data_IF_071847899547
#
_entry.id   IF_071847899547
#
_cell.length_a   1.000
_cell.length_b   1.000
_cell.length_c   1.000
_cell.angle_alpha   90.00
_cell.angle_beta   90.00
_cell.angle_gamma   90.00
#
_symmetry.space_group_name_H-M   'P 1'
#
loop_
_entity.id
_entity.type
_entity.pdbx_description
1 polymer ?
#
# COMPACT_ATOMS: atom_id res chain seq x y z
N UNK A 1 -4.42 -14.59 33.14
CA UNK A 1 -4.29 -15.24 31.87
C UNK A 1 -5.60 -14.02 31.40
N UNK A 2 -6.62 -13.56 31.30
CA UNK A 2 -7.71 -12.28 30.48
C UNK A 2 -6.57 -11.83 29.59
N UNK A 3 -5.58 -10.68 30.46
CA UNK A 3 -4.88 -10.06 30.04
C UNK A 3 -3.72 -10.54 28.68
N UNK A 4 -3.38 -11.78 28.63
CA UNK A 4 -2.43 -12.38 27.56
C UNK A 4 -3.82 -12.82 26.48
N UNK A 5 -4.71 -13.09 26.88
CA UNK A 5 -5.57 -13.30 25.48
C UNK A 5 -6.00 -11.87 25.25
N UNK A 6 -6.32 -11.33 25.60
CA UNK A 6 -6.68 -9.75 25.20
C UNK A 6 -5.12 -9.36 24.30
N UNK A 7 -4.02 -9.56 24.75
CA UNK A 7 -3.40 -8.92 24.14
C UNK A 7 -2.53 -10.00 22.36
N UNK A 8 -3.10 -11.39 22.77
CA UNK A 8 -2.99 -11.75 21.37
C UNK A 8 -4.14 -11.50 20.58
N UNK A 9 -5.25 -11.31 20.91
CA UNK A 9 -6.12 -11.44 20.01
C UNK A 9 -6.22 -9.63 19.48
N UNK A 10 -5.25 -8.52 20.43
CA UNK A 10 -5.10 -7.20 19.70
C UNK A 10 -3.78 -7.53 18.86
N UNK A 11 -2.62 -8.73 18.84
CA UNK A 11 -1.75 -8.63 18.14
C UNK A 11 -2.32 -9.24 16.94
N UNK A 12 -3.13 -10.28 17.15
CA UNK A 12 -3.70 -10.55 15.75
C UNK A 12 -4.46 -9.67 14.35
N UNK A 13 -5.59 -8.64 15.44
CA UNK A 13 -5.95 -8.21 14.62
C UNK A 13 -4.98 -6.69 14.31
N UNK A 14 -3.87 -6.55 14.54
CA UNK A 14 -2.76 -5.44 14.54
C UNK A 14 -2.48 -6.31 13.16
N UNK A 15 -2.47 -7.07 13.25
CA UNK A 15 -1.47 -8.23 12.06
C UNK A 15 -2.18 -8.10 11.05
N UNK A 16 -3.52 -8.65 11.44
CA UNK A 16 -4.31 -8.73 9.92
C UNK A 16 -4.96 -7.23 9.34
N UNK A 17 -5.01 -6.02 10.05
CA UNK A 17 -4.88 -4.61 9.90
C UNK A 17 -3.94 -4.35 8.57
N UNK A 18 -2.58 -4.75 9.06
CA UNK A 18 -1.59 -4.09 8.74
C UNK A 18 -1.12 -4.86 7.31
N UNK A 19 -1.41 -6.53 7.14
CA UNK A 19 -1.57 -7.26 5.89
C UNK A 19 -2.54 -6.59 4.76
N UNK A 20 -3.89 -6.33 5.29
CA UNK A 20 -4.86 -6.28 4.13
C UNK A 20 -4.34 -4.47 3.85
N UNK A 21 -4.04 -3.89 4.71
CA UNK A 21 -3.44 -2.31 3.96
C UNK A 21 -1.95 -2.44 3.19
N UNK A 22 -1.89 -3.25 3.43
CA UNK A 22 0.35 -3.51 2.59
C UNK A 22 -0.79 -4.00 1.45
N UNK A 23 -1.43 -5.13 1.32
CA UNK A 23 -2.14 -6.10 0.00
C UNK A 23 -3.12 -4.53 -0.70
N UNK A 24 -3.87 -4.34 -0.10
CA UNK A 24 -5.13 -3.01 -1.07
C UNK A 24 -3.76 -2.00 -1.63
N UNK A 25 -2.83 -1.32 -0.27
CA UNK A 25 -2.17 -0.78 -1.16
C UNK A 25 -1.16 -0.63 -2.17
N UNK A 26 -0.61 -2.23 -2.60
CA UNK A 26 0.21 -2.84 -3.74
C UNK A 26 -1.17 -3.02 -5.26
N UNK A 27 -2.18 -2.95 -4.60
CA UNK A 27 -3.29 -3.40 -5.42
C UNK A 27 -3.67 -2.03 -6.47
N UNK A 28 -4.25 -1.08 -5.08
CA UNK A 28 -4.31 0.08 -5.69
C UNK A 28 -3.57 1.01 -6.62
N UNK A 29 -2.00 0.54 -6.48
CA UNK A 29 -1.26 1.56 -7.34
C UNK A 29 -1.08 0.40 -8.58
N UNK A 30 -1.88 -0.57 -9.09
CA UNK A 30 -1.49 -1.54 -9.85
C UNK A 30 0.02 -1.76 -10.16
N UNK A 31 0.70 -2.10 -8.77
CA UNK A 31 2.26 -1.81 -8.92
C UNK A 31 2.41 -3.05 -9.70
N UNK A 32 1.93 -5.10 -9.09
CA UNK A 32 2.19 -5.81 -9.67
C UNK A 32 1.56 -6.24 -10.65
N UNK A 33 0.03 -6.06 -11.78
CA UNK A 33 0.54 -5.85 -13.11
C UNK A 33 1.36 -5.37 -13.68
N UNK A 34 1.67 -4.01 -13.12
CA UNK A 34 2.36 -3.00 -14.21
C UNK A 34 3.48 -3.71 -14.13
N UNK A 35 4.38 -4.43 -13.28
CA UNK A 35 5.34 -5.12 -12.88
C UNK A 35 5.42 -6.33 -13.98
N UNK A 36 4.22 -6.83 -13.92
CA UNK A 36 4.49 -8.19 -15.12
C UNK A 36 4.70 -7.74 -16.27
N UNK A 37 3.35 -6.59 -16.68
CA UNK A 37 3.16 -6.13 -17.92
C UNK A 37 4.93 -5.91 -18.11
N UNK A 38 5.64 -4.66 -17.58
CA UNK A 38 7.28 -4.37 -18.19
C UNK A 38 8.17 -5.92 -18.10
N UNK A 39 7.69 -6.81 -16.91
CA UNK A 39 8.31 -8.28 -17.76
C UNK A 39 8.06 -9.06 -18.95
N UNK A 40 6.64 -8.89 -19.70
CA UNK A 40 5.82 -9.77 -20.69
C UNK A 40 5.71 -10.87 -20.02
N UNK A 41 4.95 -10.78 -18.85
CA UNK A 41 4.83 -12.43 -17.69
C UNK A 41 3.25 -12.21 -16.90
N UNK A 42 2.08 -11.01 -18.04
CA UNK A 42 1.08 -11.03 -17.21
C UNK A 42 0.35 -12.46 -17.06
N UNK A 43 0.44 -13.33 -16.70
CA UNK A 43 0.10 -14.54 -16.66
C UNK A 43 0.54 -15.17 -15.71
N UNK A 44 1.55 -14.73 -15.06
CA UNK A 44 2.12 -14.95 -13.78
C UNK A 44 1.73 -13.84 -12.62
N UNK A 45 0.36 -12.82 -13.01
CA UNK A 45 0.30 -11.88 -11.72
C UNK A 45 0.57 -12.64 -10.18
N UNK A 46 -0.45 -13.90 -10.22
CA UNK A 46 -1.10 -14.61 -9.32
C UNK A 46 0.31 -15.09 -8.28
N UNK A 47 1.56 -15.56 -9.34
CA UNK A 47 3.00 -15.77 -8.79
C UNK A 47 3.30 -15.16 -8.43
N UNK A 48 3.59 -13.68 -8.20
CA UNK A 48 4.13 -12.40 -7.51
C UNK A 48 3.09 -12.12 -6.73
N UNK A 49 2.02 -12.15 -6.17
CA UNK A 49 1.03 -11.86 -4.98
C UNK A 49 1.55 -12.90 -4.01
N UNK A 50 1.59 -14.04 -4.32
CA UNK A 50 1.82 -15.47 -3.75
C UNK A 50 3.14 -14.95 -3.19
N UNK A 51 4.06 -14.86 -4.04
CA UNK A 51 5.55 -14.86 -3.71
C UNK A 51 5.39 -13.17 -2.32
N UNK A 52 5.27 -12.03 -2.99
CA UNK A 52 4.79 -10.96 -1.50
C UNK A 52 4.38 -11.36 -0.78
N UNK A 53 3.42 -11.88 -0.26
CA UNK A 53 2.98 -12.71 0.83
C UNK A 53 3.75 -13.43 1.62
N UNK A 54 4.04 -14.76 0.69
CA UNK A 54 5.36 -15.46 1.25
C UNK A 54 6.65 -14.57 2.23
N UNK A 55 7.16 -14.24 1.40
CA UNK A 55 8.17 -12.84 1.19
C UNK A 55 8.12 -12.12 2.74
N UNK A 56 6.81 -11.13 2.54
CA UNK A 56 6.99 -10.26 3.75
C UNK A 56 6.43 -11.31 5.20
N UNK A 57 5.55 -12.26 4.99
CA UNK A 57 4.86 -13.36 6.36
C UNK A 57 6.61 -13.84 6.83
N UNK A 58 7.66 -14.36 6.03
CA UNK A 58 8.46 -14.56 6.44
C UNK A 58 9.68 -13.96 6.76
N UNK A 59 9.78 -12.69 6.26
CA UNK A 59 10.61 -11.27 6.84
C UNK A 59 9.75 -10.96 8.18
N UNK A 60 8.84 -10.64 8.39
CA UNK A 60 8.10 -9.91 9.37
C UNK A 60 8.66 -10.72 10.52
N UNK A 61 8.58 -12.35 10.38
CA UNK A 61 8.48 -13.38 11.31
C UNK A 61 10.01 -13.36 12.00
N UNK A 62 11.12 -13.49 11.19
CA UNK A 62 12.24 -13.22 10.98
C UNK A 62 12.81 -12.02 12.42
N UNK A 63 12.20 -11.07 11.74
CA UNK A 63 12.27 -9.61 12.25
C UNK A 63 11.91 -9.75 13.76
N UNK A 64 10.99 -10.41 13.63
CA UNK A 64 9.68 -10.28 15.22
C UNK A 64 11.18 -11.44 16.21
N UNK A 65 11.79 -12.33 15.61
CA UNK A 65 12.60 -13.10 16.05
C UNK A 65 14.12 -12.30 16.54
N UNK A 66 14.06 -11.62 16.11
CA UNK A 66 15.71 -10.45 16.76
C UNK A 66 16.42 -11.10 15.72
N UNK A 67 16.40 -11.98 14.86
CA UNK A 67 17.33 -13.00 14.17
C UNK A 67 18.23 -11.84 12.89
N UNK A 68 19.27 -11.23 13.57
CA UNK A 68 20.46 -10.52 13.04
C UNK A 68 21.26 -11.50 12.04
N UNK A 69 20.68 -11.56 10.28
CA UNK A 69 21.42 -11.92 9.33
C UNK A 69 22.73 -11.06 8.93
N UNK A 70 23.97 -11.47 9.47
CA UNK A 70 25.37 -11.25 8.83
C UNK A 70 25.18 -11.40 7.52
N UNK A 71 24.93 -10.12 6.47
CA UNK A 71 25.22 -9.93 5.23
C UNK A 71 26.49 -9.32 4.76
N UNK A 72 26.98 -10.03 3.64
CA UNK A 72 28.66 -9.55 3.24
C UNK A 72 28.16 -8.21 2.34
N UNK A 73 29.32 -6.83 2.10
CA UNK A 73 29.02 -5.39 2.28
C UNK A 73 28.41 -5.74 0.72
N UNK A 74 28.53 -6.60 -0.41
CA UNK A 74 28.16 -6.56 -1.58
C UNK A 74 26.46 -6.69 -1.75
N UNK A 75 25.80 -7.78 -0.89
CA UNK A 75 24.92 -7.76 -0.85
C UNK A 75 24.08 -6.84 -0.08
N UNK A 76 24.37 -5.87 0.79
CA UNK A 76 23.88 -4.64 0.96
C UNK A 76 23.80 -3.76 0.40
N UNK A 77 24.53 -3.69 -0.70
CA UNK A 77 24.59 -2.90 -1.67
C UNK A 77 23.57 -3.03 -2.92
N UNK A 78 23.52 -4.40 -3.04
CA UNK A 78 22.25 -4.73 -3.78
C UNK A 78 21.16 -5.02 -2.90
N UNK A 79 20.72 -5.01 -2.36
CA UNK A 79 19.48 -4.77 -1.27
C UNK A 79 19.06 -3.26 -1.22
N UNK A 80 20.25 -2.65 -1.08
CA UNK A 80 19.71 -0.93 -1.00
C UNK A 80 19.42 -0.68 -2.44
N UNK A 81 20.08 -1.10 -3.01
CA UNK A 81 19.53 -1.02 -4.55
C UNK A 81 18.08 -1.24 -5.20
N UNK A 82 17.54 -2.60 -4.76
CA UNK A 82 16.48 -2.65 -4.92
C UNK A 82 15.31 -2.29 -4.41
N UNK A 83 15.78 -2.06 -2.79
CA UNK A 83 15.11 -0.83 -1.87
C UNK A 83 15.18 0.02 -2.63
N UNK A 84 15.62 0.99 -3.43
CA UNK A 84 15.60 2.37 -3.49
C UNK A 84 14.95 2.35 -5.26
N UNK A 85 14.61 1.22 -5.96
CA UNK A 85 14.02 0.80 -7.29
C UNK A 85 12.68 0.94 -6.71
N UNK A 86 12.69 0.02 -5.83
CA UNK A 86 11.06 -0.12 -5.36
C UNK A 86 10.59 1.31 -5.00
N UNK A 87 11.13 2.20 -3.81
CA UNK A 87 10.91 3.19 -3.27
C UNK A 87 10.69 4.21 -4.35
N UNK A 88 11.18 4.17 -5.89
CA UNK A 88 11.41 5.02 -7.06
C UNK A 88 10.16 4.23 -8.04
N UNK A 89 9.95 3.16 -8.03
CA UNK A 89 8.77 3.07 -8.37
C UNK A 89 6.94 3.27 -7.78
N UNK A 90 7.14 3.00 -6.13
CA UNK A 90 6.19 4.11 -5.69
C UNK A 90 5.64 5.04 -6.05
N UNK A 91 7.25 5.73 -5.99
CA UNK A 91 7.12 7.42 -6.42
C UNK A 91 6.37 7.58 -7.41
N UNK A 92 6.79 7.06 -8.34
CA UNK A 92 6.31 7.25 -10.18
C UNK A 92 4.57 7.21 -9.89
N UNK A 93 4.70 5.69 -9.54
CA UNK A 93 2.84 5.41 -9.46
C UNK A 93 2.09 6.16 -8.81
N UNK A 94 2.43 6.42 -7.47
CA UNK A 94 1.92 7.51 -7.25
C UNK A 94 1.78 9.10 -7.53
N UNK A 95 2.75 9.47 -8.27
CA UNK A 95 2.81 10.66 -9.01
C UNK A 95 1.82 10.65 -10.74
N UNK A 96 1.88 9.50 -11.40
CA UNK A 96 1.03 8.67 -12.02
C UNK A 96 -0.71 8.94 -11.52
N UNK A 97 -1.09 8.45 -10.25
CA UNK A 97 -2.12 8.41 -10.03
C UNK A 97 -2.78 10.01 -9.80
N UNK A 98 -1.88 10.83 -8.86
CA UNK A 98 -2.37 12.24 -8.50
C UNK A 98 -2.40 13.00 -9.53
N UNK A 99 -1.29 12.87 -10.60
CA UNK A 99 -1.64 13.44 -11.77
C UNK A 99 -2.74 13.72 -12.86
N UNK A 100 -3.82 12.01 -12.27
CA UNK A 100 -4.85 12.32 -13.00
C UNK A 100 -5.81 13.63 -12.54
N UNK A 101 -5.92 13.86 -10.97
CA UNK A 101 -6.34 15.16 -10.80
C UNK A 101 -6.42 16.45 -11.88
N UNK A 102 -5.01 16.84 -11.87
CA UNK A 102 -4.49 17.64 -12.39
C UNK A 102 -5.23 17.66 -14.72
N UNK A 103 -5.14 16.13 -15.00
CA UNK A 103 -5.89 15.72 -16.12
C UNK A 103 -6.83 15.98 -16.48
N UNK A 104 -7.91 16.08 -15.64
CA UNK A 104 -9.44 16.12 -15.23
C UNK A 104 -9.74 17.74 -15.53
N UNK A 105 -8.99 18.38 -14.57
CA UNK A 105 -9.21 19.81 -14.45
C UNK A 105 -8.80 20.44 -15.85
N UNK A 106 -7.92 19.94 -15.84
CA UNK A 106 -7.19 20.56 -18.01
C UNK A 106 -8.03 20.16 -18.33
N UNK A 107 -8.89 19.11 -18.27
CA UNK A 107 -9.82 18.74 -19.41
C UNK A 107 -11.52 19.26 -19.82
N UNK A 108 -11.37 19.60 -18.54
CA UNK A 108 -12.67 20.25 -18.10
C UNK A 108 -12.66 21.70 -17.91
N UNK A 109 -11.33 22.30 -18.39
CA UNK A 109 -10.65 23.74 -18.06
C UNK A 109 -11.62 24.15 -16.43
N UNK A 110 -11.15 23.56 -15.53
CA UNK A 110 -11.85 23.73 -14.63
C UNK A 110 -10.55 24.03 -13.17
N UNK A 111 -9.68 25.00 -13.97
CA UNK A 111 -8.46 25.36 -13.10
C UNK A 111 -8.84 26.15 -12.35
N UNK A 112 -9.39 27.22 -12.17
CA UNK A 112 -10.33 28.18 -11.67
C UNK A 112 -10.94 27.24 -10.16
N UNK A 113 -11.43 26.43 -10.35
CA UNK A 113 -11.95 25.70 -9.75
C UNK A 113 -11.93 24.51 -8.99
N UNK A 114 -10.49 24.43 -9.19
CA UNK A 114 -10.08 23.65 -8.69
C UNK A 114 -9.96 23.30 -6.57
N UNK A 115 -10.16 24.29 -6.26
CA UNK A 115 -10.42 24.99 -4.85
C UNK A 115 -11.51 24.60 -4.03
N UNK A 116 -12.63 24.27 -5.20
CA UNK A 116 -14.31 24.13 -4.79
C UNK A 116 -14.28 22.80 -4.99
N UNK A 117 -13.58 22.30 -5.93
CA UNK A 117 -13.49 20.53 -6.09
C UNK A 117 -12.96 20.07 -5.27
N UNK A 118 -11.63 20.21 -4.31
CA UNK A 118 -11.00 20.00 -3.59
C UNK A 118 -12.05 19.90 -1.77
N UNK A 119 -12.64 20.72 -2.03
CA UNK A 119 -13.44 21.41 -1.08
C UNK A 119 -14.69 20.28 -0.67
N UNK A 120 -15.46 20.07 -2.26
CA UNK A 120 -16.45 18.99 -2.14
C UNK A 120 -16.26 17.72 -2.02
N UNK A 121 -14.89 16.97 -1.97
CA UNK A 121 -13.82 15.92 -2.51
C UNK A 121 -14.06 15.48 -0.30
N UNK A 122 -13.47 16.76 -0.10
CA UNK A 122 -13.19 16.39 1.52
C UNK A 122 -14.46 16.82 2.28
N UNK A 123 -15.29 17.57 1.64
CA UNK A 123 -17.05 17.32 2.21
C UNK A 123 -17.61 16.14 2.05
N UNK A 124 -17.22 15.35 1.07
CA UNK A 124 -18.15 14.26 0.79
C UNK A 124 -16.81 13.16 1.89
N UNK A 125 -15.78 13.53 1.51
CA UNK A 125 -14.99 12.35 2.55
C UNK A 125 -15.45 12.30 4.20
N UNK A 126 -15.82 13.92 4.66
CA UNK A 126 -16.09 14.08 5.81
C UNK A 126 -17.90 13.50 6.62
N UNK A 127 -18.81 13.64 5.25
CA UNK A 127 -20.24 13.16 5.52
C UNK A 127 -20.18 11.90 5.53
N UNK A 128 -19.39 11.05 4.64
CA UNK A 128 -19.34 9.99 4.49
C UNK A 128 -18.95 9.02 5.97
N UNK A 129 -17.72 10.23 6.19
CA UNK A 129 -17.42 9.08 7.73
C UNK A 129 -18.08 9.35 8.66
N UNK A 130 -18.85 10.59 8.93
CA UNK A 130 -19.88 10.79 10.01
C UNK A 130 -21.50 10.04 9.39
N UNK A 131 -21.64 9.27 8.22
CA UNK A 131 -22.95 8.53 7.88
C UNK A 131 -22.78 6.88 8.58
N UNK A 132 -21.07 6.59 8.06
CA UNK A 132 -19.94 5.17 8.51
C UNK A 132 -20.57 5.43 10.32
N UNK A 133 -20.05 6.48 10.56
CA UNK A 133 -19.71 6.09 12.45
C UNK A 133 -21.41 6.27 13.06
N UNK A 134 -21.83 7.38 12.35
CA UNK A 134 -23.32 7.96 13.23
C UNK A 134 -24.36 6.44 12.56
N UNK A 135 -24.57 6.22 11.90
CA UNK A 135 -25.81 5.13 11.39
C UNK A 135 -25.65 4.04 10.90
N UNK A 136 -24.14 3.32 10.17
CA UNK A 136 -23.84 2.06 9.55
C UNK A 136 -22.83 1.46 10.64
N UNK A 137 -22.20 1.72 11.67
CA UNK A 137 -21.12 0.94 12.95
C UNK A 137 -22.04 1.42 14.21
N UNK A 138 -23.85 0.82 13.92
CA UNK A 138 -24.79 0.80 14.92
C UNK A 138 -25.30 -0.49 15.23
#
# INVERSE_FOLDING_TARGET
MLLKFFAAFAGLAEGFSVGTAMIAFLTILDIVPRLAQLTNTESYIRVYEITIVMTTTILSLVAFLGFNIYVGKIMIICIGFLMGTFIGLLASALTEVTNVIPVIVNRFQLNDYVKYILIAIAGGKITGSLIYWIFVNK
#
